data_IF_898268198389
#
_entry.id   IF_898268198389
#
_cell.length_a   1.000
_cell.length_b   1.000
_cell.length_c   1.000
_cell.angle_alpha   90.00
_cell.angle_beta   90.00
_cell.angle_gamma   90.00
#
_symmetry.space_group_name_H-M   'P 1'
#
loop_
_entity.id
_entity.type
_entity.pdbx_description
1 polymer ?
#
# COMPACT_ATOMS: atom_id res chain seq x y z
N UNK A 1 -20.00 -16.32 -2.95
CA UNK A 1 -19.04 -15.73 -1.77
C UNK A 1 -18.24 -16.26 -1.55
N UNK A 2 -17.05 -16.24 -2.56
CA UNK A 2 -15.60 -17.12 -2.25
C UNK A 2 -14.77 -16.28 -1.61
N UNK A 3 -14.72 -16.83 -0.54
CA UNK A 3 -13.72 -15.99 0.58
C UNK A 3 -12.53 -15.50 -0.07
N UNK A 4 -12.00 -14.43 -0.14
CA UNK A 4 -10.80 -13.82 -0.12
C UNK A 4 -9.71 -14.30 0.82
N UNK A 5 -9.19 -15.29 0.11
CA UNK A 5 -8.08 -15.69 0.88
C UNK A 5 -7.18 -13.92 0.75
N UNK A 6 -7.20 -14.10 2.39
CA UNK A 6 -6.43 -12.60 2.79
C UNK A 6 -4.57 -13.38 2.39
N UNK A 7 -3.81 -12.54 1.98
CA UNK A 7 -2.89 -12.50 1.50
C UNK A 7 -2.19 -12.78 2.90
N UNK A 8 -1.45 -14.03 3.40
CA UNK A 8 -0.99 -14.05 5.06
C UNK A 8 0.28 -14.03 4.89
N UNK A 9 0.87 -12.73 4.98
CA UNK A 9 2.08 -12.32 5.13
C UNK A 9 2.43 -12.47 6.63
N UNK A 10 3.83 -14.15 6.35
CA UNK A 10 4.70 -14.65 7.28
C UNK A 10 4.99 -14.10 8.35
N UNK A 11 3.90 -14.05 9.53
CA UNK A 11 4.10 -13.27 10.77
C UNK A 11 5.05 -12.41 10.87
N UNK A 12 5.31 -11.59 10.03
CA UNK A 12 6.27 -10.23 9.46
C UNK A 12 5.73 -9.23 10.22
N UNK A 13 6.32 -8.28 11.51
CA UNK A 13 6.51 -7.16 12.11
C UNK A 13 6.80 -6.09 11.03
N UNK A 14 5.86 -5.86 10.35
CA UNK A 14 6.26 -4.30 9.58
C UNK A 14 6.02 -4.71 8.04
N UNK A 15 5.86 -3.50 7.04
CA UNK A 15 5.73 -3.80 5.57
C UNK A 15 6.11 -4.25 4.53
N UNK A 16 6.13 -5.41 3.61
CA UNK A 16 6.92 -6.44 3.34
C UNK A 16 6.39 -6.00 1.66
N UNK A 17 7.12 -5.78 0.63
CA UNK A 17 7.14 -6.08 -0.76
C UNK A 17 6.32 -7.46 -0.86
N UNK A 18 5.01 -7.61 -1.97
CA UNK A 18 4.24 -8.37 -2.37
C UNK A 18 4.32 -8.80 -3.43
N UNK A 19 3.55 -9.74 -4.36
CA UNK A 19 3.97 -10.58 -5.08
C UNK A 19 2.96 -10.61 -6.30
N UNK A 20 2.37 -11.02 -7.19
CA UNK A 20 1.40 -10.85 -8.74
C UNK A 20 0.10 -11.69 -7.43
N UNK A 21 0.59 -12.63 -6.49
CA UNK A 21 -0.41 -13.63 -5.97
C UNK A 21 -1.42 -12.77 -5.30
N UNK A 22 -0.66 -11.68 -4.57
CA UNK A 22 -1.66 -10.56 -3.19
C UNK A 22 -2.52 -9.84 -4.11
N UNK A 23 -2.27 -9.21 -5.37
CA UNK A 23 -3.08 -8.32 -6.11
C UNK A 23 -4.62 -8.23 -5.55
N UNK A 24 -5.21 -9.54 -5.81
CA UNK A 24 -6.21 -9.81 -5.56
C UNK A 24 -7.13 -9.54 -3.99
N UNK A 25 -5.81 -9.66 -2.60
CA UNK A 25 -6.15 -9.61 -1.46
C UNK A 25 -6.25 -7.81 -1.48
N UNK A 26 -5.04 -6.57 -2.13
CA UNK A 26 -4.89 -5.77 -2.05
C UNK A 26 -6.26 -4.74 -3.01
N UNK A 27 -6.55 -5.43 -4.16
CA UNK A 27 -7.94 -4.81 -4.65
C UNK A 27 -9.39 -5.43 -3.90
N UNK A 28 -9.46 -6.06 -2.92
CA UNK A 28 -10.33 -6.49 -2.12
C UNK A 28 -9.91 -5.12 -0.71
N UNK A 29 -9.17 -5.14 -0.39
CA UNK A 29 -8.97 -3.50 0.56
C UNK A 29 -9.21 -2.51 -0.11
N UNK A 30 -9.25 -2.40 -1.54
CA UNK A 30 -9.36 -1.11 -1.92
C UNK A 30 -11.13 -0.72 -2.59
N UNK A 31 -11.68 -2.11 -2.73
CA UNK A 31 -13.01 -2.29 -2.74
C UNK A 31 -14.10 -1.52 -1.09
N UNK A 32 -13.11 -1.50 0.01
CA UNK A 32 -13.86 -0.99 0.89
C UNK A 32 -14.00 0.61 1.29
N UNK A 33 -13.35 1.79 -0.25
CA UNK A 33 -13.16 2.71 0.14
C UNK A 33 -12.41 3.08 -1.93
N UNK A 34 -14.13 2.65 -2.53
CA UNK A 34 -13.43 2.42 -4.05
C UNK A 34 -13.07 4.19 -4.97
N UNK A 35 -13.45 5.29 -3.80
CA UNK A 35 -13.03 6.75 -4.46
C UNK A 35 -11.56 6.79 -3.41
N UNK A 36 -11.44 6.70 -2.77
CA UNK A 36 -9.96 6.86 -2.19
C UNK A 36 -9.13 6.35 -2.66
N UNK A 37 -9.36 4.86 -2.90
CA UNK A 37 -8.05 3.92 -3.33
C UNK A 37 -7.99 4.04 -5.67
N UNK A 38 -8.64 4.62 -5.99
CA UNK A 38 -9.52 4.67 -7.61
C UNK A 38 -7.80 4.43 -8.08
N UNK A 39 -7.43 5.60 -7.55
CA UNK A 39 -5.66 5.46 -8.79
C UNK A 39 -5.01 4.08 -8.44
N UNK A 40 -4.79 3.71 -6.86
CA UNK A 40 -4.44 2.57 -6.90
C UNK A 40 -4.71 1.35 -7.56
N UNK A 41 -6.40 1.14 -7.38
CA UNK A 41 -7.27 0.60 -7.98
C UNK A 41 -7.01 -0.02 -9.40
N UNK A 42 -6.79 1.60 -10.36
CA UNK A 42 -6.75 1.14 -11.82
C UNK A 42 -5.45 0.57 -12.06
N UNK A 43 -4.23 0.66 -10.91
CA UNK A 43 -2.59 0.20 -11.00
C UNK A 43 -2.82 -1.59 -11.26
N UNK A 44 -4.01 -1.85 -9.82
CA UNK A 44 -3.91 -2.98 -9.52
C UNK A 44 -4.76 -4.27 -10.12
N UNK A 45 -5.57 -3.68 -11.20
CA UNK A 45 -6.58 -4.22 -12.08
C UNK A 45 -6.00 -4.72 -13.30
N UNK A 46 -4.93 -3.23 -13.67
CA UNK A 46 -3.95 -3.86 -14.91
C UNK A 46 -3.13 -4.87 -14.33
N UNK A 47 -2.44 -4.67 -13.24
CA UNK A 47 -1.61 -6.01 -12.68
C UNK A 47 -2.22 -7.29 -12.39
N UNK A 48 -3.20 -7.31 -12.25
CA UNK A 48 -4.41 -8.95 -12.27
C UNK A 48 -4.27 -9.18 -13.45
N UNK A 49 -4.55 -8.57 -14.16
CA UNK A 49 -4.38 -9.47 -16.05
C UNK A 49 -2.88 -9.34 -16.55
N UNK A 50 -2.07 -8.56 -16.14
CA UNK A 50 -0.58 -8.42 -17.12
C UNK A 50 0.78 -8.62 -16.01
N UNK A 51 0.64 -8.88 -14.59
CA UNK A 51 1.48 -8.49 -13.74
C UNK A 51 1.55 -7.29 -13.04
N UNK A 52 2.54 -7.00 -11.86
CA UNK A 52 2.97 -5.75 -10.90
C UNK A 52 3.58 -5.01 -12.13
N UNK A 53 4.90 -5.76 -12.35
CA UNK A 53 5.95 -5.55 -13.46
C UNK A 53 5.17 -4.76 -14.73
N UNK A 54 4.18 -5.43 -15.41
CA UNK A 54 3.84 -4.27 -16.43
C UNK A 54 2.86 -3.39 -15.97
N UNK A 55 2.26 -3.35 -15.11
CA UNK A 55 1.60 -2.49 -14.21
C UNK A 55 2.38 -1.35 -14.04
N UNK A 56 3.68 -1.05 -14.19
CA UNK A 56 4.55 0.00 -13.72
C UNK A 56 5.46 0.25 -12.16
N UNK A 57 4.76 -0.83 -11.11
CA UNK A 57 5.15 -0.95 -9.88
C UNK A 57 4.96 -1.93 -9.11
N UNK A 58 5.48 -1.70 -7.82
CA UNK A 58 5.40 -2.69 -6.52
C UNK A 58 4.06 -2.58 -6.18
N UNK A 59 3.95 -3.47 -5.23
CA UNK A 59 2.78 -3.41 -4.06
C UNK A 59 3.79 -3.61 -2.89
N UNK A 60 3.05 -3.09 -2.04
CA UNK A 60 3.75 -3.23 -0.11
C UNK A 60 2.77 -3.76 0.66
N UNK A 61 1.84 -4.58 1.48
CA UNK A 61 1.73 -5.38 2.11
C UNK A 61 1.81 -5.03 3.67
N UNK A 62 0.81 -4.26 4.75
CA UNK A 62 1.00 -4.69 6.24
C UNK A 62 0.04 -5.75 6.50
N UNK A 63 0.00 -6.46 7.45
CA UNK A 63 -0.48 -6.96 7.85
C UNK A 63 -0.31 -7.63 9.53
N UNK A 64 -1.91 -7.56 9.99
CA UNK A 64 -1.90 -7.66 11.35
C UNK A 64 -2.88 -9.16 11.81
N UNK A 65 -2.17 -10.19 12.71
CA UNK A 65 -2.99 -10.97 13.04
C UNK A 65 -2.78 -12.51 11.65
N UNK A 66 -2.10 -12.19 10.67
CA UNK A 66 -1.72 -12.76 9.19
C UNK A 66 -2.47 -12.08 8.46
N UNK A 67 -3.42 -10.77 8.27
CA UNK A 67 -4.01 -10.90 7.17
C UNK A 67 -3.67 -9.42 7.29
N UNK A 68 -3.96 -9.42 5.68
CA UNK A 68 -3.62 -7.99 4.95
C UNK A 68 -4.85 -6.91 5.03
N UNK A 69 -4.15 -5.76 5.87
CA UNK A 69 -5.09 -4.69 6.23
C UNK A 69 -4.94 -3.15 5.89
N UNK A 70 -3.74 -3.21 5.11
CA UNK A 70 -2.84 -2.40 4.60
C UNK A 70 -2.39 -2.93 3.25
N UNK A 71 -2.24 -1.50 2.51
CA UNK A 71 -1.32 -1.91 1.31
C UNK A 71 -1.12 -0.50 1.02
N UNK A 72 -0.23 -1.06 0.07
CA UNK A 72 0.77 1.00 -0.48
C UNK A 72 1.40 0.52 -2.03
N UNK A 73 0.41 0.82 -3.22
CA UNK A 73 0.86 0.84 -4.49
C UNK A 73 1.80 1.80 -4.57
N UNK A 74 2.91 1.20 -5.00
CA UNK A 74 4.85 1.85 -5.10
C UNK A 74 4.86 2.21 -6.86
N UNK A 75 3.98 3.04 -7.57
CA UNK A 75 5.26 3.40 -8.42
C UNK A 75 5.55 4.74 -9.26
N UNK A 76 4.63 4.87 -10.15
CA UNK A 76 5.20 6.58 -10.37
C UNK A 76 4.55 7.74 -9.53
N UNK A 77 3.14 7.14 -8.91
CA UNK A 77 2.87 7.80 -7.00
C UNK A 77 2.58 6.76 -6.17
N UNK A 78 2.99 6.65 -5.05
CA UNK A 78 3.27 6.09 -4.08
C UNK A 78 1.52 6.63 -3.63
N UNK A 79 0.83 5.26 -3.49
CA UNK A 79 -0.52 5.52 -2.92
C UNK A 79 -0.78 4.49 -2.15
N UNK A 80 -1.10 5.20 -0.42
CA UNK A 80 -1.24 4.23 0.88
C UNK A 80 -2.56 3.51 0.46
N UNK A 81 -3.57 2.74 0.78
CA UNK A 81 -4.71 1.97 0.72
C UNK A 81 -4.54 1.18 2.27
N UNK A 82 -5.63 2.13 3.42
CA UNK A 82 -5.83 1.99 4.44
C UNK A 82 -7.03 2.03 5.03
N UNK A 83 -8.19 1.56 4.03
CA UNK A 83 -9.42 2.02 3.99
C UNK A 83 -10.32 1.12 5.60
N UNK A 84 -10.80 2.29 6.12
CA UNK A 84 -11.30 1.77 7.72
C UNK A 84 -10.53 1.59 8.41
N UNK A 85 -9.35 1.78 8.36
CA UNK A 85 -8.23 1.82 9.84
C UNK A 85 -8.46 3.07 10.35
N UNK A 86 -8.13 3.01 11.54
CA UNK A 86 -7.84 4.29 12.33
C UNK A 86 -6.81 4.11 13.53
N UNK A 87 -6.81 5.17 14.20
CA UNK A 87 -5.65 4.49 16.01
C UNK A 87 -4.71 4.26 15.72
N UNK A 88 -4.20 4.03 16.47
CA UNK A 88 -3.06 3.15 16.80
C UNK A 88 -2.79 1.76 15.43
N UNK A 89 -3.02 1.23 14.92
CA UNK A 89 -3.64 0.39 13.65
C UNK A 89 -3.20 0.83 12.15
N UNK A 90 -3.69 2.24 12.35
CA UNK A 90 -3.87 3.05 10.99
C UNK A 90 -2.02 3.66 11.24
N UNK A 91 -1.97 3.94 12.57
CA UNK A 91 0.03 4.46 12.46
C UNK A 91 0.37 3.84 12.43
N UNK A 92 0.66 2.30 12.92
CA UNK A 92 1.68 1.15 12.70
C UNK A 92 1.65 0.71 11.22
N UNK A 93 0.74 0.89 10.40
CA UNK A 93 0.86 0.74 8.79
C UNK A 93 1.16 1.79 8.31
N UNK A 94 1.15 3.09 8.65
CA UNK A 94 1.75 4.28 8.18
C UNK A 94 3.25 4.42 8.29
N UNK A 95 4.25 3.90 9.75
CA UNK A 95 5.27 3.63 10.17
C UNK A 95 6.13 2.81 9.13
N UNK A 96 5.10 1.18 9.33
CA UNK A 96 5.67 0.33 8.15
C UNK A 96 5.97 0.66 6.99
N UNK A 97 5.11 1.86 6.18
CA UNK A 97 5.11 1.95 4.56
C UNK A 97 6.07 3.20 5.01
N UNK A 98 6.37 3.70 5.78
CA UNK A 98 7.42 5.08 5.84
C UNK A 98 8.75 3.90 6.19
N UNK A 99 8.58 3.17 6.70
CA UNK A 99 10.25 2.55 7.40
C UNK A 99 10.86 1.67 5.77
N UNK A 100 9.83 1.34 5.18
CA UNK A 100 9.54 0.77 4.18
C UNK A 100 10.54 1.34 2.78
N UNK A 101 9.53 2.47 2.46
CA UNK A 101 9.63 3.68 1.40
C UNK A 101 11.08 4.52 2.27
N UNK A 102 11.46 4.87 3.31
CA UNK A 102 12.71 5.38 3.37
C UNK A 102 13.90 4.38 3.57
N UNK A 103 13.80 3.03 3.67
CA UNK A 103 14.84 1.93 2.55
C UNK A 103 14.90 2.07 1.42
N UNK A 104 13.63 2.48 0.40
CA UNK A 104 13.31 2.26 -0.87
C UNK A 104 14.08 3.23 -1.68
N UNK A 105 14.42 4.78 -0.62
CA UNK A 105 14.64 5.91 -1.08
C UNK A 105 13.10 6.28 -2.22
N UNK A 106 13.10 7.75 -2.63
CA UNK A 106 12.36 8.19 -3.44
C UNK A 106 12.24 8.04 -4.72
N UNK A 107 11.04 7.00 -5.14
CA UNK A 107 11.10 6.43 -6.62
C UNK A 107 9.95 6.74 -7.64
N UNK A 108 8.67 7.86 -6.74
CA UNK A 108 7.66 8.49 -7.37
C UNK A 108 7.81 9.87 -7.16
N UNK A 109 6.70 10.22 -8.09
CA UNK A 109 7.06 12.01 -8.29
C UNK A 109 6.01 12.40 -7.25
N UNK A 110 4.87 11.67 -6.91
CA UNK A 110 4.19 12.64 -5.95
C UNK A 110 3.46 11.15 -4.83
N UNK A 111 2.81 11.58 -3.78
CA UNK A 111 1.94 10.61 -2.79
C UNK A 111 0.49 11.49 -3.44
N UNK A 112 -0.55 10.38 -3.29
CA UNK A 112 -1.72 10.21 -3.75
C UNK A 112 -2.67 9.54 -3.09
N UNK A 113 -4.06 10.28 -2.96
CA UNK A 113 -4.58 9.21 -1.67
C UNK A 113 -5.57 10.29 -1.21
N UNK A 114 -6.08 9.92 0.46
CA UNK A 114 -7.06 10.28 1.15
C UNK A 114 -6.12 11.12 1.80
N UNK A 115 -6.52 12.65 2.19
CA UNK A 115 -5.39 13.58 2.52
C UNK A 115 -4.54 13.27 3.91
N UNK A 116 -5.57 12.84 4.72
CA UNK A 116 -4.86 12.06 6.33
C UNK A 116 -4.06 11.41 6.05
N UNK A 117 -4.33 10.22 5.09
CA UNK A 117 -3.00 9.05 4.90
C UNK A 117 -1.78 9.58 4.40
N UNK A 118 -2.09 10.65 3.31
CA UNK A 118 -0.80 11.37 2.40
C UNK A 118 -0.37 12.02 2.92
N UNK A 119 -0.60 12.88 4.17
CA UNK A 119 0.11 13.96 4.82
C UNK A 119 0.24 12.96 5.79
N UNK A 120 -0.21 12.10 7.01
CA UNK A 120 0.94 11.31 7.91
C UNK A 120 1.82 10.70 7.25
N UNK A 121 1.78 10.25 5.79
CA UNK A 121 3.18 9.15 5.37
C UNK A 121 4.32 10.46 4.97
N UNK A 122 3.70 11.50 4.37
CA UNK A 122 4.95 12.54 4.03
C UNK A 122 5.46 12.91 5.11
N UNK A 123 4.87 13.21 6.60
CA UNK A 123 5.20 14.11 8.08
C UNK A 123 6.40 12.40 7.84
N UNK A 124 6.63 11.21 7.59
CA UNK A 124 7.41 10.44 8.20
C UNK A 124 8.25 10.35 7.22
N UNK A 125 8.31 10.34 5.88
CA UNK A 125 9.37 10.50 4.96
C UNK A 125 10.34 11.87 4.40
N UNK A 126 9.50 13.03 5.25
CA UNK A 126 9.74 14.44 4.74
C UNK A 126 11.55 14.62 4.49
N UNK A 127 11.72 14.19 6.15
CA UNK A 127 12.98 14.47 6.93
C UNK A 127 14.24 13.49 6.06
N UNK A 128 13.80 12.05 5.28
CA UNK A 128 14.69 11.27 4.88
C UNK A 128 14.68 10.92 3.48
N UNK A 129 14.02 11.32 2.75
CA UNK A 129 13.50 11.67 0.97
C UNK A 129 14.53 12.79 0.53
N UNK A 130 15.36 12.83 0.19
CA UNK A 130 15.77 13.84 -0.75
C UNK A 130 15.17 15.00 -1.17
N UNK A 131 15.35 16.18 -1.15
CA UNK A 131 14.77 17.59 -1.79
C UNK A 131 14.34 17.32 -2.95
N UNK A 132 13.35 18.13 -3.64
CA UNK A 132 12.69 17.40 -4.86
C UNK A 132 13.87 18.32 -5.81
#
# INVERSE_FOLDING_TARGET
>A
MTALRAAVLDGRTGAAVLSDEDVTGALGLCALDPVGTVLATTRLDHARTSGLRSAGGELWGYAEAGELVAACWVGANLVPILPGLAGPARDRALDAFAKLGAYRGRRCSSLVGPRDDVLDLWRRLDGVWPAA
#
